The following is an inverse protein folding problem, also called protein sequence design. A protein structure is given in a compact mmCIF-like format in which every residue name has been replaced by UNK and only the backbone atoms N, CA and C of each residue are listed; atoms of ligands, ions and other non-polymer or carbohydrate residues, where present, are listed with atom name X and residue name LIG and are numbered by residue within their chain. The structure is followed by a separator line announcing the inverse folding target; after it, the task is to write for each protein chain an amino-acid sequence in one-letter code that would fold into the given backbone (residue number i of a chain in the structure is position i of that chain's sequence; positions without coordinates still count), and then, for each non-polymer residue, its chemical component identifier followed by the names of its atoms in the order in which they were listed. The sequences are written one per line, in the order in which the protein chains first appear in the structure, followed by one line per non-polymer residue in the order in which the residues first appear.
data_IF_130831911473
#
_entry.id   IF_130831911473
#
_cell.length_a   1.000
_cell.length_b   1.000
_cell.length_c   1.000
_cell.angle_alpha   90.00
_cell.angle_beta   90.00
_cell.angle_gamma   90.00
#
_symmetry.space_group_name_H-M   'P 1'
#
loop_
_entity.id
_entity.type
_entity.pdbx_description
1 polymer ?
#
# COMPACT_ATOMS: atom_id res chain seq x y z
N UNK A 1 -7.77 -8.96 -28.39
CA UNK A 1 -7.47 -8.09 -28.92
C UNK A 1 -8.34 -7.15 -28.01
N UNK A 2 -7.96 -6.82 -26.86
CA UNK A 2 -8.05 -5.96 -25.70
C UNK A 2 -7.12 -4.80 -25.48
N UNK A 3 -5.95 -4.90 -25.95
CA UNK A 3 -4.58 -3.98 -25.19
C UNK A 3 -5.17 -2.47 -25.75
N UNK A 4 -6.01 -2.15 -26.55
CA UNK A 4 -6.28 -0.55 -26.87
C UNK A 4 -6.75 0.23 -25.76
N UNK A 5 -7.55 -0.83 -24.93
CA UNK A 5 -8.60 0.16 -23.72
C UNK A 5 -8.12 0.11 -23.04
N UNK A 6 -7.46 -0.63 -22.55
CA UNK A 6 -6.19 -0.55 -21.35
C UNK A 6 -5.16 0.18 -21.51
N UNK A 7 -4.76 0.68 -22.27
CA UNK A 7 -3.57 1.81 -22.53
C UNK A 7 -4.15 2.87 -22.10
N UNK A 8 -5.16 2.72 -22.78
CA UNK A 8 -6.29 4.43 -22.21
C UNK A 8 -6.41 4.66 -20.96
N UNK A 9 -7.14 3.48 -20.34
CA UNK A 9 -7.43 3.34 -18.87
C UNK A 9 -5.96 3.72 -18.53
N UNK A 10 -4.94 3.52 -18.25
CA UNK A 10 -3.42 3.51 -17.93
C UNK A 10 -2.80 4.64 -18.38
N UNK A 11 -2.77 5.33 -19.24
CA UNK A 11 -2.41 6.40 -19.85
C UNK A 11 -3.42 7.59 -19.16
N UNK A 12 -4.96 7.43 -18.57
CA UNK A 12 -5.74 8.21 -17.99
C UNK A 12 -5.16 8.51 -16.66
N UNK A 13 -4.66 7.83 -15.91
CA UNK A 13 -4.40 7.45 -14.60
C UNK A 13 -3.43 8.60 -14.13
N UNK A 14 -3.66 9.23 -12.98
CA UNK A 14 -2.71 10.43 -12.42
C UNK A 14 -1.41 9.60 -11.89
N UNK A 15 -0.20 10.19 -12.32
CA UNK A 15 0.51 9.71 -12.14
C UNK A 15 1.13 10.24 -10.70
N UNK A 16 1.38 8.61 -10.00
CA UNK A 16 1.51 8.59 -8.69
C UNK A 16 3.31 8.69 -7.66
N UNK A 17 3.07 9.45 -6.44
CA UNK A 17 4.22 9.67 -6.23
C UNK A 17 4.37 9.09 -5.30
N UNK A 18 5.34 8.42 -3.86
CA UNK A 18 5.51 8.39 -2.83
C UNK A 18 5.85 9.78 -1.97
N UNK A 19 4.98 11.13 -1.76
CA UNK A 19 5.24 11.67 -1.61
C UNK A 19 3.68 12.03 -0.47
N UNK A 20 3.79 12.75 0.47
CA UNK A 20 2.95 13.60 1.72
C UNK A 20 2.83 14.71 1.20
N UNK A 21 2.13 15.01 0.22
CA UNK A 21 1.91 16.77 -0.39
C UNK A 21 0.34 16.55 -0.43
N UNK A 22 -0.16 17.85 -0.04
CA UNK A 22 -1.79 18.13 0.12
C UNK A 22 -1.64 18.27 -1.61
N UNK A 23 -1.43 19.07 -1.84
CA UNK A 23 -1.80 19.89 -3.45
C UNK A 23 -1.72 18.50 -4.13
N UNK A 24 -0.66 17.36 -4.21
CA UNK A 24 -0.66 16.46 -5.54
C UNK A 24 -1.62 15.39 -4.53
N UNK A 25 -2.36 14.95 -3.61
CA UNK A 25 -3.33 14.29 -2.95
C UNK A 25 -4.77 14.65 -3.65
N UNK A 26 -4.99 16.24 -3.34
CA UNK A 26 -5.81 17.07 -3.84
C UNK A 26 -6.35 16.23 -5.50
N UNK A 27 -5.18 16.81 -6.17
CA UNK A 27 -4.80 16.61 -7.08
C UNK A 27 -5.25 15.15 -7.76
N UNK A 28 -5.19 14.08 -7.31
CA UNK A 28 -5.14 12.41 -7.69
C UNK A 28 -6.59 12.26 -6.71
N UNK A 29 -6.69 12.83 -6.12
CA UNK A 29 -8.48 12.31 -5.80
C UNK A 29 -9.17 13.03 -6.63
N UNK A 30 -9.25 14.68 -7.06
CA UNK A 30 -9.85 15.14 -8.07
C UNK A 30 -10.09 14.25 -9.25
N UNK A 31 -9.14 13.85 -9.74
CA UNK A 31 -8.69 13.36 -11.13
C UNK A 31 -9.79 11.92 -10.65
N UNK A 32 -9.30 10.95 -10.07
CA UNK A 32 -10.15 9.66 -9.90
C UNK A 32 -11.46 10.28 -9.79
N UNK A 33 -11.85 11.03 -8.77
CA UNK A 33 -13.20 11.58 -9.03
C UNK A 33 -14.35 11.76 -10.01
N UNK A 34 -13.60 12.65 -10.73
CA UNK A 34 -13.92 12.97 -12.12
C UNK A 34 -13.88 11.78 -13.48
N UNK A 35 -13.11 11.05 -13.11
CA UNK A 35 -13.18 9.67 -14.02
C UNK A 35 -14.47 8.14 -13.59
N UNK A 36 -14.57 8.70 -12.10
CA UNK A 36 -15.53 7.79 -11.63
C UNK A 36 -17.14 8.01 -12.02
N UNK A 37 -17.25 9.67 -12.76
CA UNK A 37 -18.46 10.21 -12.73
C UNK A 37 -19.57 10.27 -11.81
N UNK A 38 -18.94 11.14 -10.38
CA UNK A 38 -19.47 11.09 -9.29
C UNK A 38 -20.02 9.92 -8.67
N UNK A 39 -19.79 9.23 -8.26
CA UNK A 39 -20.44 8.06 -7.59
C UNK A 39 -19.98 8.37 -6.23
N UNK A 40 -21.18 8.30 -5.05
CA UNK A 40 -21.09 8.18 -3.49
C UNK A 40 -20.22 8.85 -2.67
N UNK A 41 -20.26 10.09 -2.51
CA UNK A 41 -19.13 10.90 -1.09
C UNK A 41 -18.72 9.94 -0.20
N UNK A 42 -19.04 8.90 0.06
CA UNK A 42 -18.21 7.61 0.69
C UNK A 42 -17.30 6.58 0.02
N UNK A 43 -17.01 6.32 -1.01
CA UNK A 43 -15.64 5.80 -1.91
C UNK A 43 -14.88 6.09 -1.84
N UNK A 44 -14.07 5.17 -1.00
CA UNK A 44 -12.44 5.95 -0.84
C UNK A 44 -11.65 6.00 -2.81
N UNK A 45 -10.59 6.18 -2.18
CA UNK A 45 -9.85 6.24 -3.69
C UNK A 45 -9.22 4.76 -4.42
N UNK A 46 -9.56 3.47 -4.24
CA UNK A 46 -9.08 2.77 -4.46
C UNK A 46 -10.44 1.97 -4.88
N UNK A 47 -11.34 2.48 -4.24
CA UNK A 47 -12.34 2.44 -5.16
C UNK A 47 -13.25 2.95 -6.21
N UNK A 48 -13.18 4.14 -6.85
CA UNK A 48 -13.37 4.73 -7.85
C UNK A 48 -11.99 3.64 -8.73
N UNK A 49 -10.76 3.18 -8.48
CA UNK A 49 -10.05 3.22 -9.49
C UNK A 49 -10.78 1.87 -10.34
N UNK A 50 -11.14 0.92 -8.27
CA UNK A 50 -11.41 -0.72 -9.06
C UNK A 50 -12.89 -0.30 -9.69
N UNK A 51 -13.48 0.33 -9.97
CA UNK A 51 -15.11 0.52 -10.51
C UNK A 51 -14.41 1.28 -11.79
N UNK A 52 -13.73 1.87 -12.26
CA UNK A 52 -13.53 2.21 -13.53
C UNK A 52 -12.53 1.40 -14.13
N UNK A 53 -11.45 0.31 -13.66
CA UNK A 53 -10.64 -0.48 -14.02
C UNK A 53 -11.79 -1.97 -14.57
N UNK A 54 -12.56 -2.26 -13.69
CA UNK A 54 -13.00 -3.78 -14.25
C UNK A 54 -14.25 -3.43 -15.52
N UNK A 55 -14.36 -2.27 -16.04
CA UNK A 55 -15.06 -2.03 -17.07
C UNK A 55 -14.35 -2.22 -18.54
N UNK A 56 -13.10 -2.47 -18.18
CA UNK A 56 -11.61 -2.91 -19.08
C UNK A 56 -11.32 -4.27 -18.95
N UNK A 57 -11.98 -5.20 -17.70
CA UNK A 57 -11.06 -6.25 -17.58
C UNK A 57 -12.54 -7.21 -17.71
N UNK A 58 -11.75 -8.74 -18.24
CA UNK A 58 -12.59 -10.24 -17.76
C UNK A 58 -13.20 -10.08 -16.37
N UNK A 59 -14.19 -11.10 -16.44
CA UNK A 59 -14.83 -10.98 -14.92
C UNK A 59 -13.72 -11.57 -14.13
N UNK A 60 -12.70 -12.82 -14.78
CA UNK A 60 -11.77 -13.32 -13.74
C UNK A 60 -10.98 -12.71 -13.26
N UNK A 61 -10.27 -11.60 -14.19
CA UNK A 61 -9.28 -10.19 -14.01
C UNK A 61 -9.81 -9.26 -13.23
N UNK A 62 -11.29 -8.76 -12.80
CA UNK A 62 -11.91 -7.68 -12.18
C UNK A 62 -12.10 -9.03 -10.45
N UNK A 63 -12.35 -10.10 -10.56
CA UNK A 63 -12.23 -10.69 -9.03
C UNK A 63 -10.29 -10.95 -8.49
N UNK A 64 -9.88 -10.70 -9.44
CA UNK A 64 -8.46 -11.08 -9.68
C UNK A 64 -8.14 -9.37 -8.60
N UNK A 65 -8.42 -8.23 -9.77
CA UNK A 65 -8.27 -7.16 -8.93
C UNK A 65 -9.03 -6.91 -7.60
N UNK A 66 -10.38 -7.14 -7.53
CA UNK A 66 -10.78 -6.56 -6.36
C UNK A 66 -10.36 -7.78 -5.07
N UNK A 67 -9.89 -8.94 -4.72
CA UNK A 67 -9.53 -9.87 -3.91
C UNK A 67 -8.14 -9.28 -3.61
N UNK A 68 -6.99 -8.90 -4.21
CA UNK A 68 -5.51 -8.60 -4.35
C UNK A 68 -5.52 -7.85 -3.46
N UNK A 69 -4.91 -7.14 -2.13
CA UNK A 69 -5.14 -5.89 -1.31
C UNK A 69 -4.29 -5.76 -0.47
N UNK A 70 -3.75 -5.28 0.07
CA UNK A 70 -2.32 -4.47 1.15
C UNK A 70 -2.30 -5.21 2.18
N UNK A 71 -3.59 -5.22 2.66
CA UNK A 71 -3.85 -6.02 4.13
C UNK A 71 -3.45 -7.23 3.95
N UNK A 72 -4.11 -7.98 3.11
CA UNK A 72 -4.37 -9.47 2.94
C UNK A 72 -3.24 -10.20 2.15
N UNK A 73 -1.89 -9.62 1.26
CA UNK A 73 -1.34 -10.29 0.34
C UNK A 73 -0.33 -10.97 0.67
N UNK A 74 -0.55 -10.51 1.95
CA UNK A 74 0.52 -11.88 2.72
C UNK A 74 0.43 -13.04 2.93
N UNK A 75 -0.67 -13.30 2.93
CA UNK A 75 -1.36 -14.77 3.01
C UNK A 75 -1.38 -15.57 1.75
N UNK A 76 -0.65 -17.22 2.76
CA UNK A 76 -0.17 -18.05 1.50
C UNK A 76 -1.15 -18.28 0.07
N UNK A 77 -2.33 -18.18 0.23
CA UNK A 77 -3.17 -18.00 -0.96
C UNK A 77 -2.22 -17.21 -2.00
N UNK A 78 -1.91 -16.15 -1.58
CA UNK A 78 -1.45 -15.37 -3.33
C UNK A 78 0.48 -15.68 -2.67
N UNK A 79 0.87 -16.44 -2.58
CA UNK A 79 2.45 -16.82 -2.67
C UNK A 79 2.08 -18.12 -3.52
N UNK A 80 1.02 -18.70 -4.17
CA UNK A 80 0.85 -19.56 -4.80
C UNK A 80 -0.09 -19.04 -5.89
N UNK A 81 -0.11 -17.60 -6.30
CA UNK A 81 -0.77 -16.77 -7.13
C UNK A 81 -0.17 -17.60 -8.88
N UNK A 82 -0.66 -17.41 -9.93
CA UNK A 82 -0.50 -17.68 -11.34
C UNK A 82 0.19 -16.56 -12.20
N UNK A 83 -0.21 -15.33 -11.25
CA UNK A 83 0.49 -13.91 -11.25
C UNK A 83 1.40 -13.64 -10.66
N UNK A 84 2.84 -13.60 -11.74
CA UNK A 84 3.98 -13.84 -11.19
C UNK A 84 4.23 -12.58 -9.99
N UNK A 85 4.05 -11.39 -10.84
CA UNK A 85 3.76 -10.18 -9.65
C UNK A 85 3.22 -10.58 -8.09
N UNK A 86 2.01 -11.27 -8.14
CA UNK A 86 1.59 -10.87 -7.17
C UNK A 86 2.43 -11.87 -5.86
N UNK A 87 2.68 -13.35 -6.75
CA UNK A 87 3.34 -14.15 -5.84
C UNK A 87 4.78 -13.62 -5.63
N UNK A 88 5.88 -12.99 -5.75
CA UNK A 88 7.00 -12.18 -5.81
C UNK A 88 6.89 -11.12 -4.87
N UNK A 89 5.72 -10.18 -4.82
CA UNK A 89 4.98 -9.39 -3.82
C UNK A 89 4.69 -10.38 -2.44
N UNK A 90 3.88 -11.25 -2.38
CA UNK A 90 2.85 -11.39 -1.52
C UNK A 90 4.60 -12.60 -0.65
N UNK A 91 5.73 -13.10 -1.28
CA UNK A 91 6.55 -13.60 -0.45
C UNK A 91 7.23 -12.25 0.09
N UNK A 92 7.74 -11.89 -0.61
CA UNK A 92 8.42 -10.56 0.02
C UNK A 92 7.66 -10.26 1.21
N UNK A 93 6.26 -9.29 1.01
CA UNK A 93 5.94 -9.06 2.15
C UNK A 93 5.73 -9.88 3.59
N UNK A 94 5.54 -11.47 3.36
CA UNK A 94 5.63 -12.47 4.41
C UNK A 94 6.99 -12.10 5.01
N UNK A 95 8.01 -12.32 4.20
CA UNK A 95 9.49 -12.02 4.78
C UNK A 95 9.79 -10.98 5.18
N UNK A 96 9.44 -9.68 4.93
CA UNK A 96 9.42 -9.03 5.38
C UNK A 96 9.04 -8.24 6.84
N UNK A 97 7.22 -9.16 6.67
CA UNK A 97 6.64 -8.58 8.10
C UNK A 97 7.09 -9.90 9.19
N UNK A 98 7.65 -10.50 9.11
CA UNK A 98 8.58 -11.85 9.87
C UNK A 98 9.91 -11.22 10.33
N UNK A 99 10.17 -10.78 9.42
CA UNK A 99 11.55 -9.18 9.67
C UNK A 99 11.42 -8.50 11.10
N UNK A 100 10.47 -7.98 10.51
CA UNK A 100 9.83 -6.47 11.30
C UNK A 100 9.00 -6.86 12.61
N UNK A 101 8.44 -8.27 12.80
CA UNK A 101 8.26 -8.79 13.87
C UNK A 101 9.35 -9.23 15.01
N UNK A 102 10.42 -9.54 14.58
CA UNK A 102 11.59 -10.42 15.06
C UNK A 102 12.12 -8.91 15.53
N UNK A 103 12.67 -7.83 14.80
CA UNK A 103 13.41 -6.56 15.20
C UNK A 103 12.74 -6.01 16.05
N UNK A 104 11.37 -6.18 16.10
CA UNK A 104 10.10 -4.98 16.91
C UNK A 104 10.24 -5.77 18.83
N UNK A 105 10.12 -7.02 18.11
CA UNK A 105 10.59 -7.92 19.74
C UNK A 105 11.75 -8.11 20.09
N UNK A 106 12.66 -8.22 19.62
CA UNK A 106 14.07 -8.03 20.22
C UNK A 106 14.18 -6.10 20.93
N UNK A 107 13.54 -5.20 20.12
CA UNK A 107 13.71 -4.20 20.36
C UNK A 107 12.83 -4.07 21.82
N UNK A 108 11.88 -4.54 22.19
CA UNK A 108 11.32 -4.99 23.31
C UNK A 108 12.27 -5.33 24.55
N UNK A 109 12.71 -6.64 24.52
CA UNK A 109 13.43 -7.25 25.54
C UNK A 109 14.93 -6.22 25.49
N UNK A 110 15.60 -6.07 24.52
CA UNK A 110 16.78 -5.22 24.54
C UNK A 110 16.95 -3.59 25.46
N UNK A 111 16.41 -3.81 26.30
CA UNK A 111 16.75 -2.91 27.64
C UNK A 111 17.86 -3.11 28.68
N UNK A 112 18.12 -4.79 27.97
CA UNK A 112 19.65 -4.78 28.76
C UNK A 112 19.72 -5.75 26.90
N UNK A 113 21.57 -4.50 26.72
CA UNK A 113 21.75 -5.07 25.78
C UNK A 113 22.33 -5.09 24.31
N UNK A 114 23.40 -4.66 24.08
CA UNK A 114 23.70 -3.85 22.33
C UNK A 114 23.56 -5.37 21.67
N UNK A 115 23.21 -4.59 20.38
CA UNK A 115 23.02 -5.41 19.03
C UNK A 115 22.87 -7.12 18.98
N UNK A 116 22.33 -7.20 18.15
CA UNK A 116 22.45 -7.81 16.82
C UNK A 116 21.38 -7.80 15.79
N UNK A 117 20.44 -6.97 15.78
CA UNK A 117 19.44 -6.18 14.56
C UNK A 117 20.14 -6.43 13.34
N UNK A 118 21.56 -6.99 12.88
CA UNK A 118 21.85 -6.36 11.52
C UNK A 118 21.24 -6.43 10.10
N UNK A 119 20.02 -6.83 10.23
CA UNK A 119 19.30 -7.26 8.77
C UNK A 119 17.83 -6.49 8.74
N UNK A 120 17.42 -5.76 9.82
CA UNK A 120 16.47 -5.31 9.15
C UNK A 120 16.47 -3.98 8.29
N UNK A 121 15.57 -3.34 7.29
CA UNK A 121 15.86 -2.62 6.46
C UNK A 121 15.00 -1.36 6.55
N UNK A 122 14.64 -1.41 7.97
CA UNK A 122 14.40 0.15 8.68
C UNK A 122 15.55 0.67 9.35
N UNK A 123 15.63 1.82 9.24
CA UNK A 123 16.10 2.57 10.49
C UNK A 123 15.09 2.85 12.04
N UNK A 124 15.99 3.10 12.75
CA UNK A 124 15.37 3.20 14.37
C UNK A 124 14.82 4.55 14.09
N UNK A 125 13.33 4.92 14.47
CA UNK A 125 12.93 6.23 14.47
C UNK A 125 11.78 6.34 15.64
N UNK A 126 10.97 7.20 15.36
CA UNK A 126 9.82 7.53 16.08
C UNK A 126 8.81 6.14 15.61
N UNK A 127 7.83 6.16 15.94
CA UNK A 127 6.57 5.06 16.10
C UNK A 127 5.91 5.45 13.84
N UNK A 128 5.99 6.44 14.05
CA UNK A 128 5.49 7.42 12.93
C UNK A 128 6.62 7.27 11.79
N UNK A 129 7.68 7.70 11.95
CA UNK A 129 8.72 7.33 10.95
C UNK A 129 9.56 5.74 10.46
N UNK A 130 8.94 4.97 11.38
CA UNK A 130 9.00 3.52 11.56
C UNK A 130 8.18 3.25 10.08
N UNK A 131 6.48 3.34 10.68
CA UNK A 131 5.69 3.21 9.75
C UNK A 131 5.77 3.39 7.84
N UNK A 132 6.41 4.84 8.35
CA UNK A 132 6.72 5.37 6.74
C UNK A 132 7.65 4.57 5.86
N UNK A 133 8.25 4.23 6.81
CA UNK A 133 9.37 3.68 6.25
C UNK A 133 8.91 2.09 5.59
N UNK A 134 7.76 1.18 6.14
CA UNK A 134 7.40 0.26 5.84
C UNK A 134 6.52 0.55 4.59
N UNK A 135 6.04 1.86 4.95
CA UNK A 135 4.74 2.11 3.13
C UNK A 135 6.26 2.61 1.92
N UNK A 136 7.28 3.04 2.24
CA UNK A 136 8.06 3.38 1.69
C UNK A 136 8.90 1.66 1.14
N UNK A 137 9.64 1.27 1.87
CA UNK A 137 10.11 -0.46 1.16
C UNK A 137 8.93 -0.69 0.59
N UNK A 138 7.58 -1.24 0.67
CA UNK A 138 6.54 -1.40 0.09
C UNK A 138 6.47 -0.98 -1.41
N UNK A 139 6.35 0.47 -1.15
CA UNK A 139 6.76 1.35 -2.29
C UNK A 139 7.70 0.51 -3.68
N UNK A 140 8.48 1.18 -2.68
CA UNK A 140 9.89 0.75 -4.09
C UNK A 140 10.18 -0.77 -4.60
N UNK A 141 9.55 -1.57 -3.80
CA UNK A 141 9.69 -3.13 -4.06
C UNK A 141 8.72 -3.37 -5.42
N UNK A 142 7.52 -2.54 -5.51
CA UNK A 142 5.94 -2.71 -6.47
C UNK A 142 6.66 -1.67 -7.35
N UNK A 143 7.72 -0.87 -7.30
CA UNK A 143 8.30 -0.02 -8.66
C UNK A 143 9.04 -1.19 -9.35
N UNK A 144 10.05 -2.29 -8.31
CA UNK A 144 10.93 -2.88 -9.10
C UNK A 144 10.06 -4.00 -9.96
N UNK A 145 9.29 -4.67 -9.77
CA UNK A 145 8.41 -5.40 -10.50
C UNK A 145 7.38 -4.63 -11.62
N UNK A 146 7.41 -3.11 -11.41
CA UNK A 146 6.63 -2.89 -12.63
C UNK A 146 7.62 -2.83 -14.00
N UNK A 147 9.02 -2.96 -13.39
CA UNK A 147 9.75 -2.66 -14.36
C UNK A 147 9.08 -4.17 -15.91
N UNK A 148 8.67 -3.96 -16.75
CA UNK A 148 8.38 -4.68 -17.84
C UNK A 148 6.93 -4.93 -18.33
N UNK A 149 6.27 -4.02 -17.09
CA UNK A 149 4.36 -4.01 -17.09
C UNK A 149 4.25 -2.31 -17.47
N UNK A 150 3.64 -2.17 -18.75
CA UNK A 150 3.09 -0.92 -19.08
C UNK A 150 1.46 -0.99 -19.65
N UNK A 151 0.76 -2.21 -20.52
CA UNK A 151 -0.37 -2.24 -19.84
C UNK A 151 -0.98 -3.11 -20.19
N UNK A 152 -1.37 -4.20 -18.89
CA UNK A 152 -1.30 -5.27 -18.39
C UNK A 152 -2.24 -5.20 -17.37
N UNK A 153 -2.84 -6.00 -16.66
CA UNK A 153 -3.40 -6.47 -15.57
C UNK A 153 -2.09 -6.43 -14.54
N UNK A 154 -0.90 -6.97 -14.76
CA UNK A 154 -0.59 -6.53 -13.20
C UNK A 154 0.15 -5.15 -13.43
N UNK A 155 -0.06 -3.83 -14.23
CA UNK A 155 0.47 -2.78 -14.12
C UNK A 155 -1.33 -2.15 -13.53
N UNK A 156 -2.08 -3.00 -13.75
CA UNK A 156 -3.30 -2.21 -12.63
C UNK A 156 -3.10 -2.84 -10.83
N UNK A 157 -2.61 -4.40 -11.17
CA UNK A 157 -3.01 -4.41 -9.76
C UNK A 157 -0.88 -3.90 -9.00
N UNK A 158 -0.88 -3.01 -10.01
CA UNK A 158 0.98 -2.38 -9.19
C UNK A 158 -0.08 -0.83 -8.96
N UNK A 159 -0.74 -0.18 -9.60
CA UNK A 159 -1.23 0.91 -9.12
C UNK A 159 -2.30 0.88 -8.03
N UNK A 160 -3.19 0.02 -8.23
CA UNK A 160 -3.95 -0.42 -6.84
C UNK A 160 -3.68 -0.37 -5.72
N UNK A 161 -2.40 -1.11 -5.68
CA UNK A 161 -1.32 -1.38 -4.37
C UNK A 161 -1.02 0.09 -3.85
N UNK A 162 -0.25 0.52 -4.94
CA UNK A 162 0.48 2.15 -4.73
C UNK A 162 -0.68 2.99 -4.53
N UNK A 163 -1.77 2.91 -4.66
CA UNK A 163 -2.80 3.58 -4.25
C UNK A 163 -3.63 3.19 -2.80
N UNK A 164 -3.67 1.69 -2.11
CA UNK A 164 -3.62 1.43 -0.95
C UNK A 164 -2.70 2.13 -0.20
N UNK A 165 -1.28 1.95 -0.76
CA UNK A 165 0.11 2.57 0.21
C UNK A 165 -0.12 3.94 0.46
N UNK A 166 -0.31 5.01 -0.84
CA UNK A 166 -1.09 6.38 -0.77
C UNK A 166 -1.94 6.62 0.38
N UNK A 167 -2.73 6.16 0.40
CA UNK A 167 -4.34 6.05 1.20
C UNK A 167 -4.04 5.90 2.83
N UNK A 168 -3.12 4.81 2.95
CA UNK A 168 -2.53 4.62 4.31
C UNK A 168 -1.41 5.91 4.64
N UNK A 169 -0.69 6.24 3.54
CA UNK A 169 0.10 7.08 3.84
C UNK A 169 -0.64 8.65 4.37
N UNK A 170 -1.30 8.85 3.58
CA UNK A 170 -1.72 10.61 3.93
C UNK A 170 -3.07 10.46 4.85
N UNK A 171 -3.51 9.14 5.51
CA UNK A 171 -4.43 9.02 6.78
C UNK A 171 -3.52 9.34 7.85
N UNK A 172 -2.04 9.40 7.88
CA UNK A 172 -1.38 10.02 8.47
C UNK A 172 -1.74 11.36 9.29
N UNK A 173 -2.10 11.40 10.58
CA UNK A 173 -2.38 12.51 10.84
C UNK A 173 -1.49 13.18 11.92
N UNK A 174 -0.69 13.44 12.17
CA UNK A 174 0.29 13.82 13.40
C UNK A 174 -0.35 14.59 14.40
N UNK A 175 -1.57 14.99 14.68
CA UNK A 175 -2.03 15.85 15.51
C UNK A 175 -3.24 14.78 16.13
N UNK A 176 -4.37 14.20 15.32
CA UNK A 176 -5.03 12.71 16.29
C UNK A 176 -3.78 11.72 16.62
N UNK A 177 -2.95 11.33 16.07
CA UNK A 177 -1.69 10.39 16.36
C UNK A 177 -1.12 10.60 18.00
N UNK A 178 -0.93 11.73 18.02
CA UNK A 178 -0.42 12.68 19.34
C UNK A 178 -2.14 12.69 20.12
N UNK A 179 -2.88 12.80 19.68
CA UNK A 179 -4.23 12.91 20.87
C UNK A 179 -4.43 11.45 21.06
N UNK A 180 -4.04 10.21 20.29
CA UNK A 180 -4.86 9.40 20.78
C UNK A 180 -3.43 8.92 21.83
N UNK A 181 -2.19 8.91 21.37
CA UNK A 181 -0.73 8.19 22.62
C UNK A 181 -1.24 9.09 23.41
N UNK A 182 -1.44 10.45 23.91
CA UNK A 182 -1.57 11.05 25.44
C UNK A 182 -2.91 10.38 26.10
N UNK A 183 -3.61 9.69 25.18
CA UNK A 183 -4.97 9.32 25.92
C UNK A 183 -4.76 7.69 26.43
N UNK A 184 -4.11 7.28 25.77
CA UNK A 184 -3.10 5.54 26.07
C UNK A 184 -2.63 5.66 27.47
N UNK A 185 -1.70 6.92 27.03
CA UNK A 185 -0.84 7.03 28.50
C UNK A 185 -1.07 7.43 29.48
N UNK A 186 -1.99 8.25 29.83
CA UNK A 186 -2.89 8.98 30.94
C UNK A 186 -4.03 8.10 31.32
N UNK A 187 -4.47 7.11 30.49
CA UNK A 187 -5.29 5.47 31.22
C UNK A 187 -4.61 4.59 31.97
N UNK A 188 -3.47 4.75 31.28
CA UNK A 188 -2.27 3.82 31.92
C UNK A 188 -1.88 4.57 33.14
N UNK A 189 -1.91 5.63 33.90
CA UNK A 189 -1.08 6.14 35.35
C UNK A 189 -2.19 6.21 36.22
N UNK A 190 -3.33 5.63 35.74
CA UNK A 190 -4.64 5.47 36.76
C UNK A 190 -5.15 3.70 36.84
N UNK A 191 -4.55 3.06 37.08
CA UNK A 191 -4.84 1.56 36.69
C UNK A 191 -3.74 1.22 37.79
#
# INVERSE_FOLDING_TARGET
MIAGNLEYLINSLPDLAFRHDKEVQERVEYLLQTYAGHQSEQDDLVSFFVGEAIKFLSDREAEQLQIINLQSIHESRFQDSRIRLVREYAEFIYAFKGSLATYRMARRDSTTQHSSAKHTPIKQGTPLEEEVQVLQIQWEKLEELASGHHYDLEALIIYKLHLEILQRYWSFDEGKGMDIFKSITEKTEHG
#
